data_IF_824112228782
#
_entry.id   IF_824112228782
#
_cell.length_a   1.000
_cell.length_b   1.000
_cell.length_c   1.000
_cell.angle_alpha   90.00
_cell.angle_beta   90.00
_cell.angle_gamma   90.00
#
_symmetry.space_group_name_H-M   'P 1'
#
loop_
_entity.id
_entity.type
_entity.pdbx_description
1 polymer ?
#
# COMPACT_ATOMS: atom_id res chain seq x y z
N UNK A 1 3.99 2.42 -4.78
CA UNK A 1 2.78 2.62 -4.93
C UNK A 1 2.80 3.22 -7.34
N UNK A 2 3.27 4.49 -6.49
CA UNK A 2 3.38 5.42 -7.79
C UNK A 2 4.27 4.92 -8.66
N UNK A 3 5.40 4.44 -8.57
CA UNK A 3 6.26 3.95 -9.84
C UNK A 3 5.57 2.96 -10.41
N UNK A 4 4.85 2.09 -10.10
CA UNK A 4 4.33 0.38 -10.57
C UNK A 4 2.88 1.40 -11.42
N UNK A 5 2.67 2.41 -11.21
CA UNK A 5 1.24 2.78 -11.82
C UNK A 5 1.74 3.78 -12.87
N UNK A 6 3.22 4.57 -12.64
CA UNK A 6 3.39 5.36 -13.68
C UNK A 6 4.24 4.34 -14.78
N UNK A 7 4.39 3.11 -14.46
CA UNK A 7 5.30 2.44 -15.56
C UNK A 7 4.96 1.03 -16.04
N UNK A 8 3.51 1.30 -15.84
CA UNK A 8 3.07 -0.44 -16.29
C UNK A 8 2.25 -1.05 -15.85
N UNK A 9 0.78 -0.14 -15.26
CA UNK A 9 -0.18 -1.00 -14.49
C UNK A 9 -1.06 -1.79 -15.55
N UNK A 10 -1.05 -3.03 -16.06
CA UNK A 10 -1.91 -3.33 -17.11
C UNK A 10 -3.67 -3.94 -16.57
N UNK A 11 -3.73 -3.31 -15.86
CA UNK A 11 -5.51 -3.32 -14.95
C UNK A 11 -5.80 -2.55 -15.65
N UNK A 12 -6.69 -1.97 -16.78
CA UNK A 12 -7.40 -1.15 -17.62
C UNK A 12 -7.80 -0.06 -16.76
N UNK A 13 -8.48 -0.11 -15.81
CA UNK A 13 -9.45 0.56 -15.07
C UNK A 13 -8.45 1.92 -13.84
N UNK A 14 -7.39 0.81 -13.67
CA UNK A 14 -6.40 1.84 -12.50
C UNK A 14 -5.20 2.37 -13.42
N UNK A 15 -4.73 1.84 -14.71
CA UNK A 15 -4.22 2.53 -15.62
C UNK A 15 -4.72 3.99 -15.75
N UNK A 16 -6.20 3.88 -16.20
CA UNK A 16 -7.14 4.98 -16.23
C UNK A 16 -6.86 5.97 -15.18
N UNK A 17 -7.27 5.20 -14.14
CA UNK A 17 -6.89 6.20 -12.48
C UNK A 17 -5.75 6.48 -12.53
N UNK A 18 -4.57 6.10 -12.66
CA UNK A 18 -2.81 6.36 -13.02
C UNK A 18 -2.84 7.69 -13.64
N UNK A 19 -3.42 7.13 -15.40
CA UNK A 19 -3.23 8.59 -15.96
C UNK A 19 -3.77 9.83 -15.85
N UNK A 20 -4.87 9.56 -14.95
CA UNK A 20 -5.62 11.37 -14.79
C UNK A 20 -4.84 12.04 -13.70
N UNK A 21 -4.75 11.19 -12.45
CA UNK A 21 -4.52 11.45 -10.76
C UNK A 21 -2.91 11.78 -10.65
N UNK A 22 -2.09 10.71 -11.42
CA UNK A 22 -0.68 10.58 -11.37
C UNK A 22 0.44 11.22 -12.62
N UNK A 23 0.02 10.98 -13.97
CA UNK A 23 0.59 11.80 -14.82
C UNK A 23 0.55 13.65 -14.57
N UNK A 24 0.00 14.28 -14.00
CA UNK A 24 0.50 15.78 -13.84
C UNK A 24 1.73 15.76 -12.58
N UNK A 25 2.06 14.89 -11.62
CA UNK A 25 2.97 14.82 -10.83
C UNK A 25 4.53 14.02 -12.12
N UNK A 26 5.73 14.95 -12.08
CA UNK A 26 6.75 14.32 -12.56
C UNK A 26 7.54 13.19 -11.59
N UNK A 27 7.14 13.39 -10.08
CA UNK A 27 8.01 12.34 -9.32
C UNK A 27 6.98 12.21 -8.64
N UNK A 28 7.25 10.96 -7.19
CA UNK A 28 6.66 10.96 -6.53
C UNK A 28 6.45 11.70 -4.92
N UNK A 29 7.55 12.41 -4.97
CA UNK A 29 7.26 14.21 -3.74
C UNK A 29 6.98 15.30 -4.46
N UNK A 30 6.73 15.51 -5.72
CA UNK A 30 5.34 15.95 -6.27
C UNK A 30 3.75 15.59 -5.85
N UNK A 31 3.69 14.39 -6.34
CA UNK A 31 2.58 13.66 -6.06
C UNK A 31 1.87 13.66 -4.74
N UNK A 32 2.86 13.36 -3.71
CA UNK A 32 2.73 13.43 -2.10
C UNK A 32 2.18 15.25 -1.98
N UNK A 33 3.20 15.87 -1.86
CA UNK A 33 2.61 17.46 -1.96
C UNK A 33 1.34 17.74 -2.59
N UNK A 34 1.47 17.41 -3.93
CA UNK A 34 0.12 17.93 -4.84
C UNK A 34 -0.97 17.68 -4.67
N UNK A 35 -0.99 16.02 -4.64
CA UNK A 35 -2.68 15.15 -4.44
C UNK A 35 -2.87 14.67 -3.47
N UNK A 36 -1.72 14.28 -2.37
CA UNK A 36 -2.20 13.50 -1.05
C UNK A 36 -2.66 14.95 0.22
N UNK A 37 -3.99 14.24 0.33
CA UNK A 37 -4.92 15.44 1.64
C UNK A 37 -5.99 14.56 2.09
N UNK A 38 -6.70 14.71 3.16
CA UNK A 38 -7.38 14.14 3.72
C UNK A 38 -8.63 13.43 3.35
N UNK A 39 -8.92 14.23 2.07
CA UNK A 39 -10.00 13.88 1.41
C UNK A 39 -9.88 13.42 0.04
N UNK A 40 -8.60 12.96 -0.78
CA UNK A 40 -8.20 12.43 -1.60
C UNK A 40 -7.79 11.26 -1.02
N UNK A 41 -7.63 10.88 -0.22
CA UNK A 41 -7.03 9.46 0.72
C UNK A 41 -7.93 8.42 -0.19
N UNK A 42 -9.25 8.97 0.33
CA UNK A 42 -10.62 8.04 0.07
C UNK A 42 -10.91 8.07 -1.55
N UNK A 43 -10.64 9.12 -2.53
CA UNK A 43 -10.80 8.86 -4.16
C UNK A 43 -10.73 7.77 -4.77
N UNK A 44 -10.14 6.76 -4.64
CA UNK A 44 -9.55 5.40 -4.90
C UNK A 44 -9.18 4.60 -3.82
N UNK A 45 -9.80 3.31 -3.52
CA UNK A 45 -9.23 2.07 -2.40
C UNK A 45 -7.63 1.82 -2.71
N UNK A 46 -6.78 2.17 -3.55
CA UNK A 46 -5.62 2.23 -3.15
C UNK A 46 -4.75 2.90 -2.29
N UNK A 47 -5.77 4.06 -2.20
CA UNK A 47 -5.05 5.14 -1.46
C UNK A 47 -5.61 5.19 0.34
N UNK A 48 -6.77 4.04 -0.11
CA UNK A 48 -7.66 4.61 1.77
C UNK A 48 -6.78 3.79 2.34
N UNK A 49 -6.47 4.33 3.81
CA UNK A 49 -5.64 3.92 4.79
C UNK A 49 -5.98 2.28 5.11
N UNK A 50 -4.99 1.54 5.21
CA UNK A 50 -5.10 0.26 5.72
C UNK A 50 -5.87 0.20 6.75
N UNK A 51 -5.77 0.79 7.82
CA UNK A 51 -6.91 0.51 9.25
C UNK A 51 -8.62 0.30 9.11
N UNK A 52 -8.53 1.10 7.82
CA UNK A 52 -10.34 1.37 7.56
C UNK A 52 -10.57 -0.12 7.21
N UNK A 53 -9.60 -0.79 6.71
CA UNK A 53 -10.11 -2.44 6.19
C UNK A 53 -10.27 -3.45 7.59
N UNK A 54 -9.48 -3.02 9.09
CA UNK A 54 -8.92 -3.87 9.73
C UNK A 54 -9.49 -3.61 10.69
N UNK A 55 -10.26 -2.44 10.93
CA UNK A 55 -10.53 -1.83 12.38
C UNK A 55 -11.90 -1.66 12.49
N UNK A 56 -12.23 -1.38 13.82
CA UNK A 56 -14.15 -1.31 13.61
C UNK A 56 -14.24 0.47 13.54
N UNK A 57 -15.38 0.72 13.70
CA UNK A 57 -15.86 2.46 13.98
C UNK A 57 -15.26 2.48 15.00
N UNK A 58 -15.01 2.16 15.72
CA UNK A 58 -14.23 2.65 17.78
C UNK A 58 -12.79 2.25 16.99
N UNK A 59 -12.11 2.35 16.38
CA UNK A 59 -10.76 2.08 15.93
C UNK A 59 -10.24 0.99 16.26
N UNK A 60 -10.65 -0.26 16.81
CA UNK A 60 -10.21 -1.58 17.58
C UNK A 60 -9.99 -2.17 16.57
N UNK A 61 -9.10 -3.34 16.27
CA UNK A 61 -8.83 -4.31 15.34
C UNK A 61 -10.18 -4.91 15.75
N UNK A 62 -10.71 -5.81 14.31
CA UNK A 62 -11.68 -6.17 13.97
C UNK A 62 -11.35 -7.81 13.51
N UNK A 63 -10.18 -7.91 13.73
CA UNK A 63 -9.48 -9.48 13.15
C UNK A 63 -8.59 -10.14 14.29
N UNK A 64 -8.82 -11.05 14.21
CA UNK A 64 -7.56 -12.34 14.80
C UNK A 64 -6.65 -12.31 15.06
N UNK A 65 -5.79 -11.57 13.48
CA UNK A 65 -4.47 -11.61 13.13
C UNK A 65 -4.16 -10.97 12.11
N UNK A 66 -3.31 -9.58 12.28
CA UNK A 66 -2.61 -8.67 11.35
C UNK A 66 -1.13 -9.31 10.55
N UNK A 67 -0.87 -9.68 9.84
CA UNK A 67 0.76 -9.76 9.05
C UNK A 67 1.47 -8.69 8.59
N UNK A 68 2.41 -8.71 8.36
CA UNK A 68 3.12 -8.04 7.63
C UNK A 68 4.21 -8.18 6.32
N UNK A 69 4.17 -7.73 5.64
CA UNK A 69 4.32 -8.02 3.82
C UNK A 69 6.20 -8.56 3.81
N UNK A 70 6.72 -7.52 5.15
CA UNK A 70 7.93 -8.02 5.65
C UNK A 70 8.15 -9.48 6.11
N UNK A 71 7.34 -10.19 6.96
CA UNK A 71 7.07 -11.18 7.57
C UNK A 71 6.17 -12.11 6.79
N UNK A 72 5.99 -12.06 5.37
CA UNK A 72 4.63 -12.61 4.87
C UNK A 72 4.93 -13.82 4.71
N UNK A 73 6.15 -14.86 4.88
CA UNK A 73 6.62 -16.28 4.70
C UNK A 73 6.04 -16.68 6.27
N UNK A 74 6.22 -16.27 7.30
CA UNK A 74 5.81 -16.59 8.85
C UNK A 74 5.04 -16.27 8.94
N UNK A 75 4.45 -14.93 9.05
CA UNK A 75 3.14 -15.07 8.88
C UNK A 75 1.55 -16.00 8.52
N UNK A 76 2.15 -15.82 6.97
CA UNK A 76 1.43 -17.31 6.23
C UNK A 76 1.66 -18.33 6.74
N UNK A 77 2.70 -18.71 7.63
CA UNK A 77 3.01 -20.23 7.94
C UNK A 77 1.28 -20.28 9.54
N UNK A 78 2.25 -19.15 10.48
CA UNK A 78 1.06 -18.84 11.51
C UNK A 78 -0.32 -19.20 11.48
N UNK A 79 -1.09 -18.34 10.38
CA UNK A 79 -2.38 -18.38 9.67
C UNK A 79 -2.84 -19.97 9.13
N UNK A 80 -1.91 -20.14 8.49
CA UNK A 80 -2.06 -22.02 7.87
C UNK A 80 -2.46 -22.53 9.10
N UNK A 81 -1.64 -22.34 10.04
CA UNK A 81 -1.52 -23.50 11.71
C UNK A 81 -2.77 -23.19 12.15
N UNK A 82 -2.96 -22.22 12.27
CA UNK A 82 -4.35 -21.74 13.02
C UNK A 82 -5.67 -22.25 12.47
N UNK A 83 -5.99 -22.44 11.16
CA UNK A 83 -6.49 -23.25 10.04
C UNK A 83 -6.55 -24.71 10.26
N UNK A 84 -5.49 -24.94 11.08
CA UNK A 84 -5.95 -26.78 11.10
C UNK A 84 -4.88 -27.07 9.79
N UNK A 85 -3.61 -26.22 9.62
CA UNK A 85 -2.20 -26.57 8.65
C UNK A 85 -2.83 -26.68 7.08
N UNK A 86 -4.10 -25.80 6.89
CA UNK A 86 -5.10 -26.18 5.50
C UNK A 86 -3.50 -25.12 4.39
N UNK A 87 -3.56 -25.77 2.95
CA UNK A 87 -3.36 -25.30 1.93
C UNK A 87 -2.01 -26.13 1.84
N UNK A 88 -0.75 -25.57 0.85
CA UNK A 88 0.36 -25.32 0.89
C UNK A 88 1.72 -24.34 1.11
N UNK A 89 2.67 -24.80 1.12
CA UNK A 89 3.45 -24.06 1.56
C UNK A 89 3.84 -22.88 0.53
N UNK A 90 3.86 -21.42 0.68
CA UNK A 90 3.88 -19.98 -0.12
C UNK A 90 5.15 -20.41 -0.91
N UNK A 91 4.91 -20.51 -2.31
CA UNK A 91 5.93 -20.09 -3.41
C UNK A 91 5.91 -18.52 -3.95
N UNK A 92 7.25 -18.13 -3.72
CA UNK A 92 7.28 -16.80 -4.96
C UNK A 92 7.23 -16.62 -6.16
N UNK A 93 5.85 -16.82 -6.90
CA UNK A 93 5.43 -17.12 -7.91
C UNK A 93 5.70 -15.11 -8.78
N UNK A 94 5.62 -14.45 -8.02
CA UNK A 94 5.60 -13.24 -9.03
C UNK A 94 6.34 -12.32 -8.27
N UNK A 95 7.60 -12.35 -8.59
CA UNK A 95 8.98 -11.72 -8.22
C UNK A 95 9.24 -10.74 -8.97
N UNK A 96 8.56 -9.44 -8.45
CA UNK A 96 9.13 -7.74 -9.21
C UNK A 96 10.24 -7.49 -8.85
N UNK A 97 11.52 -7.17 -9.61
CA UNK A 97 12.54 -6.61 -9.82
C UNK A 97 12.20 -4.87 -9.16
N UNK A 98 12.81 -4.70 -8.04
CA UNK A 98 12.41 -3.46 -7.46
C UNK A 98 13.55 -2.95 -6.06
N UNK A 99 13.96 -1.48 -6.07
CA UNK A 99 14.72 -1.15 -4.98
C UNK A 99 14.59 -1.60 -3.62
N UNK A 100 15.16 -1.36 -2.85
CA UNK A 100 14.55 -1.33 -1.17
C UNK A 100 14.03 -0.24 -0.68
N UNK A 101 12.99 -0.06 -0.46
CA UNK A 101 11.67 0.68 -0.35
C UNK A 101 12.15 2.49 0.18
N UNK A 102 13.40 1.91 0.79
CA UNK A 102 14.24 3.66 2.08
C UNK A 102 14.25 4.49 0.29
N UNK A 103 14.82 3.29 -0.78
CA UNK A 103 15.27 4.31 -1.96
C UNK A 103 14.62 5.37 -2.96
N UNK A 104 13.08 5.27 -2.50
CA UNK A 104 11.85 5.64 -3.23
C UNK A 104 11.39 6.91 -2.50
N UNK A 105 12.04 6.79 -1.31
CA UNK A 105 12.02 8.11 -0.46
C UNK A 105 13.43 9.22 -0.25
N UNK A 106 13.26 10.61 -0.64
CA UNK A 106 13.89 11.44 0.04
C UNK A 106 13.30 11.68 1.31
N UNK A 107 14.64 12.44 2.40
CA UNK A 107 13.75 12.44 3.71
C UNK A 107 12.77 13.80 3.87
N UNK A 108 12.78 14.45 3.19
CA UNK A 108 11.89 15.43 2.62
C UNK A 108 10.74 14.91 2.36
N UNK A 109 10.59 13.84 1.73
CA UNK A 109 9.05 12.84 1.07
C UNK A 109 8.24 11.82 2.07
N UNK A 110 9.49 11.64 2.89
CA UNK A 110 8.84 10.82 4.69
C UNK A 110 8.35 11.79 5.15
N UNK A 111 9.07 12.63 5.36
CA UNK A 111 8.20 13.61 6.48
C UNK A 111 6.94 14.36 6.27
N UNK A 112 7.08 14.84 4.66
CA UNK A 112 6.13 15.04 3.97
C UNK A 112 4.19 14.23 3.84
N UNK A 113 5.36 12.82 3.91
CA UNK A 113 4.25 11.68 3.77
C UNK A 113 3.59 11.56 5.48
N UNK A 114 4.60 11.58 6.21
CA UNK A 114 4.04 11.23 7.43
C UNK A 114 3.66 12.43 8.17
N UNK A 115 3.44 13.46 7.73
CA UNK A 115 1.89 15.09 8.52
C UNK A 115 1.04 14.37 7.51
N UNK A 116 0.80 14.09 6.77
CA UNK A 116 -0.28 13.71 5.49
C UNK A 116 -0.80 12.57 5.93
N UNK A 117 -1.04 11.67 6.48
CA UNK A 117 -1.54 10.43 6.64
C UNK A 117 -1.23 10.14 8.63
N UNK A 118 -0.61 11.43 9.26
CA UNK A 118 -0.70 11.08 10.59
C UNK A 118 -1.98 12.41 11.01
N UNK A 119 -2.71 12.32 10.52
CA UNK A 119 -4.02 13.28 10.31
C UNK A 119 -4.94 12.34 10.28
N UNK A 120 -4.73 11.09 9.59
CA UNK A 120 -6.16 10.85 9.37
C UNK A 120 -6.27 9.17 10.68
#
# INVERSE_FOLDING_TARGET
MYHFYHNGCTRAGLRRWGAEHLSPYPDFGSFVRGFINPESIYEHHILIPQHEYVCDEAGRLAVDFVGYHENRTADYAQVRQKLGNLGREMIHLNKSKRLGYSHYYSDETRESSRRRIAKT
#
